data_IF_745967004121
#
_entry.id   IF_745967004121
#
_cell.length_a   1.000
_cell.length_b   1.000
_cell.length_c   1.000
_cell.angle_alpha   90.00
_cell.angle_beta   90.00
_cell.angle_gamma   90.00
#
_symmetry.space_group_name_H-M   'P 1'
#
loop_
_entity.id
_entity.type
_entity.pdbx_description
1 polymer ?
#
# COMPACT_ATOMS: atom_id res chain seq x y z
N UNK A 1 0.50 -1.50 -23.74
CA UNK A 1 -0.49 -2.23 -23.30
C UNK A 1 -0.54 -1.84 -21.72
N UNK A 2 -1.84 -0.89 -21.28
CA UNK A 2 -1.71 -0.45 -19.80
C UNK A 2 -1.96 -1.90 -18.64
N UNK A 3 -1.24 -1.71 -17.77
CA UNK A 3 -1.17 -2.60 -16.55
C UNK A 3 -2.72 -2.19 -16.19
N UNK A 4 -3.81 -3.45 -15.97
CA UNK A 4 -4.63 -3.41 -15.15
C UNK A 4 -4.77 -3.93 -13.71
N UNK A 5 -4.52 -2.28 -13.25
CA UNK A 5 -4.22 -2.73 -11.62
C UNK A 5 -5.40 -3.59 -11.10
N UNK A 6 -5.28 -4.88 -10.23
CA UNK A 6 -6.08 -5.40 -9.66
C UNK A 6 -6.56 -4.55 -8.54
N UNK A 7 -7.96 -4.14 -8.80
CA UNK A 7 -8.52 -3.91 -7.34
C UNK A 7 -9.13 -4.57 -6.38
N UNK A 8 -8.77 -4.96 -5.31
CA UNK A 8 -9.10 -5.64 -4.04
C UNK A 8 -10.40 -5.55 -3.93
N UNK A 9 -11.32 -6.77 -3.21
CA UNK A 9 -12.62 -6.79 -2.78
C UNK A 9 -12.84 -6.52 -1.32
N UNK A 10 -13.91 -5.48 -1.09
CA UNK A 10 -13.65 -5.74 0.24
C UNK A 10 -14.06 -6.81 1.16
N UNK A 11 -13.68 -7.13 2.25
CA UNK A 11 -13.37 -8.52 2.99
C UNK A 11 -12.29 -9.19 2.32
N UNK A 12 -11.45 -8.79 1.25
CA UNK A 12 -9.99 -9.68 0.98
C UNK A 12 -9.32 -9.39 2.13
N UNK A 13 -8.22 -10.40 1.88
CA UNK A 13 -7.15 -10.28 2.69
C UNK A 13 -5.70 -9.97 1.76
N UNK A 14 -5.12 -9.00 2.08
CA UNK A 14 -4.00 -8.99 1.37
C UNK A 14 -2.82 -9.26 2.30
N UNK A 15 -2.35 -10.57 2.40
CA UNK A 15 -1.35 -11.13 3.65
C UNK A 15 -1.94 -10.98 5.12
N UNK A 16 -2.10 -10.11 6.34
CA UNK A 16 -2.36 -10.26 7.13
C UNK A 16 -3.30 -8.95 7.11
N UNK A 17 -3.70 -8.55 6.12
CA UNK A 17 -4.70 -6.85 6.48
C UNK A 17 -6.03 -7.58 5.53
N UNK A 18 -7.09 -7.54 6.41
CA UNK A 18 -8.12 -6.85 5.93
C UNK A 18 -8.75 -5.95 5.42
N UNK A 19 -9.20 -5.84 4.13
CA UNK A 19 -9.94 -5.15 3.06
C UNK A 19 -10.95 -4.38 3.69
N UNK A 20 -11.12 -3.18 4.38
CA UNK A 20 -12.44 -2.79 4.99
C UNK A 20 -13.07 -1.98 4.47
N UNK A 21 -12.47 -1.13 3.30
CA UNK A 21 -13.18 -0.01 1.95
C UNK A 21 -12.29 0.99 1.47
N UNK A 22 -12.85 1.29 0.28
CA UNK A 22 -12.18 2.52 -0.24
C UNK A 22 -12.07 3.73 0.65
N UNK A 23 -10.42 4.40 -0.03
CA UNK A 23 -10.25 5.82 0.61
C UNK A 23 -9.58 7.05 -0.57
N UNK A 24 -9.23 6.05 -1.47
CA UNK A 24 -9.04 7.55 -2.58
C UNK A 24 -8.11 6.90 -3.64
N UNK A 25 -8.27 7.01 -4.51
CA UNK A 25 -7.15 7.26 -5.71
C UNK A 25 -6.69 8.63 -6.26
N UNK A 26 -5.52 7.78 -7.00
CA UNK A 26 -4.34 9.38 -7.68
C UNK A 26 -3.91 8.38 -8.42
N UNK A 27 -2.64 9.53 -8.74
CA UNK A 27 -1.80 9.20 -10.16
C UNK A 27 -0.93 7.97 -10.04
N UNK A 28 -0.64 7.94 -8.52
CA UNK A 28 0.23 7.07 -7.91
C UNK A 28 -0.31 5.53 -7.83
N UNK A 29 -1.61 5.20 -7.53
CA UNK A 29 -2.66 3.96 -7.03
C UNK A 29 -3.48 4.43 -6.46
N UNK A 30 -3.92 3.61 -5.82
CA UNK A 30 -4.86 3.26 -4.59
C UNK A 30 -5.02 2.95 -3.44
N UNK A 31 -5.44 3.70 -2.58
CA UNK A 31 -5.69 3.63 -1.08
C UNK A 31 -6.54 2.80 -0.61
N UNK A 32 -6.58 2.03 0.79
CA UNK A 32 -7.82 1.52 0.72
C UNK A 32 -7.30 1.48 2.59
N UNK A 33 -8.79 1.34 3.37
CA UNK A 33 -8.62 1.01 4.83
C UNK A 33 -8.15 -0.11 4.89
N UNK A 34 -7.88 -0.77 5.89
CA UNK A 34 -7.36 -2.25 5.88
C UNK A 34 -7.36 -2.42 7.47
N UNK A 35 -7.98 -3.51 7.88
CA UNK A 35 -7.73 -3.63 9.49
C UNK A 35 -6.69 -5.26 9.49
N UNK A 36 -5.71 -5.22 10.76
CA UNK A 36 -5.13 -6.15 11.43
C UNK A 36 -4.98 -5.93 12.43
N UNK A 37 -5.17 -7.17 13.10
CA UNK A 37 -5.07 -7.31 14.81
C UNK A 37 -5.79 -6.33 15.22
N UNK A 38 -6.91 -6.16 15.42
CA UNK A 38 -7.81 -4.94 15.50
C UNK A 38 -7.59 -3.49 15.21
N UNK A 39 -6.55 -3.30 14.70
CA UNK A 39 -5.92 -2.03 14.29
C UNK A 39 -6.40 -1.56 12.93
N UNK A 40 -6.28 -0.60 12.37
CA UNK A 40 -6.54 0.19 11.32
C UNK A 40 -5.76 0.65 10.50
N UNK A 41 -5.50 0.48 9.16
CA UNK A 41 -3.73 1.44 8.76
C UNK A 41 -4.64 1.52 7.24
N UNK A 42 -4.14 2.06 6.25
CA UNK A 42 -4.40 2.62 5.12
C UNK A 42 -3.03 1.56 4.45
N UNK A 43 -3.35 1.04 3.51
CA UNK A 43 -3.03 -0.25 2.50
C UNK A 43 -3.02 1.01 1.06
N UNK A 44 -1.91 1.22 0.59
CA UNK A 44 -1.82 1.63 -1.03
C UNK A 44 -1.30 1.03 -2.11
N UNK A 45 -1.84 0.50 -3.07
CA UNK A 45 -1.37 -0.21 -4.06
C UNK A 45 -1.01 0.70 -5.27
N UNK A 46 0.71 0.18 -5.46
CA UNK A 46 0.74 1.20 -6.72
C UNK A 46 0.65 0.62 -8.04
N UNK A 47 0.12 1.54 -8.71
CA UNK A 47 0.20 1.03 -10.01
C UNK A 47 1.19 1.40 -10.87
N UNK A 48 2.42 0.98 -10.88
CA UNK A 48 3.84 0.84 -11.31
C UNK A 48 3.77 -0.42 -11.81
N UNK A 49 4.94 -0.89 -12.64
CA UNK A 49 5.41 -1.86 -13.30
C UNK A 49 6.49 -2.23 -12.85
N UNK A 50 6.86 -1.56 -11.99
CA UNK A 50 8.50 -1.89 -11.41
C UNK A 50 8.60 -0.70 -10.17
N UNK A 51 9.14 -1.35 -8.91
CA UNK A 51 9.55 -0.45 -8.31
C UNK A 51 10.86 -0.05 -8.79
N UNK A 52 11.45 1.24 -9.40
CA UNK A 52 12.67 1.58 -9.92
C UNK A 52 13.28 2.28 -8.49
N UNK A 53 14.53 3.01 -8.91
CA UNK A 53 15.46 3.07 -7.82
C UNK A 53 15.25 4.36 -6.79
N UNK A 54 14.01 4.93 -7.11
CA UNK A 54 13.46 5.93 -6.56
C UNK A 54 12.90 6.10 -5.57
N UNK A 55 11.87 4.47 -5.71
CA UNK A 55 11.03 4.46 -5.21
C UNK A 55 11.41 3.61 -3.86
N UNK A 56 12.42 2.42 -4.19
CA UNK A 56 13.12 2.01 -3.29
C UNK A 56 13.61 2.99 -2.08
N UNK A 57 14.40 4.07 -2.78
CA UNK A 57 14.84 4.89 -1.88
C UNK A 57 14.19 5.56 -1.11
N UNK A 58 13.03 6.18 -1.48
CA UNK A 58 11.36 6.54 -1.19
C UNK A 58 11.30 5.82 0.48
N UNK A 59 10.83 4.69 0.08
CA UNK A 59 11.01 3.13 1.10
C UNK A 59 12.01 3.21 1.99
N UNK A 60 13.25 2.87 2.00
CA UNK A 60 14.50 3.24 2.35
C UNK A 60 14.32 4.29 3.55
N UNK A 61 13.51 5.62 2.72
CA UNK A 61 13.77 6.83 3.58
C UNK A 61 12.60 6.60 4.85
N UNK A 62 11.45 6.11 4.55
CA UNK A 62 10.56 6.03 5.25
C UNK A 62 10.91 4.86 6.93
N UNK A 63 11.75 3.72 5.96
CA UNK A 63 11.52 2.54 7.34
C UNK A 63 12.59 3.30 8.27
N UNK A 64 13.20 4.24 8.12
CA UNK A 64 14.28 5.10 9.19
C UNK A 64 13.96 5.99 9.85
N UNK A 65 12.41 6.84 9.40
CA UNK A 65 11.58 8.02 9.66
C UNK A 65 11.41 8.09 10.71
N UNK A 66 11.57 8.14 11.99
CA UNK A 66 10.77 9.07 12.83
C UNK A 66 10.13 9.77 13.35
N UNK A 67 9.14 10.59 12.71
CA UNK A 67 8.73 11.91 13.10
C UNK A 67 7.33 12.21 12.86
N UNK A 68 6.88 12.94 14.39
CA UNK A 68 5.04 13.53 14.30
C UNK A 68 4.86 14.24 13.10
N UNK A 69 5.11 14.22 12.29
CA UNK A 69 4.75 15.29 11.26
C UNK A 69 4.68 14.17 9.93
N UNK A 70 5.38 13.03 9.82
CA UNK A 70 5.40 12.45 8.94
C UNK A 70 4.66 10.59 8.86
N UNK A 71 3.73 10.36 8.34
CA UNK A 71 3.04 9.57 8.37
C UNK A 71 4.14 7.77 8.76
N UNK A 72 3.77 7.36 9.49
CA UNK A 72 4.91 6.14 9.65
C UNK A 72 4.42 4.81 9.12
N UNK A 73 5.54 4.42 8.45
CA UNK A 73 5.42 3.45 7.58
C UNK A 73 5.71 2.02 8.62
N UNK A 74 4.49 1.22 8.00
CA UNK A 74 4.35 -0.12 8.89
C UNK A 74 5.08 -0.93 7.95
N UNK A 75 5.41 -0.99 6.40
CA UNK A 75 5.73 -2.37 5.71
C UNK A 75 5.09 -2.27 4.27
N UNK A 76 6.23 -3.30 3.06
CA UNK A 76 5.50 -3.22 1.94
C UNK A 76 5.65 -4.77 1.26
N UNK A 77 5.08 -4.85 0.38
CA UNK A 77 5.08 -6.15 -0.42
C UNK A 77 4.79 -5.65 -1.64
N UNK A 78 4.99 -7.40 -2.33
CA UNK A 78 4.40 -7.32 -4.16
C UNK A 78 2.97 -7.95 -3.78
N UNK A 79 2.02 -7.49 -4.70
CA UNK A 79 0.72 -8.21 -4.81
C UNK A 79 -0.08 -8.02 -5.87
N UNK A 80 -0.80 -8.70 -6.81
CA UNK A 80 -1.16 -9.61 -5.90
C UNK A 80 0.34 -11.17 -6.03
N UNK A 81 0.08 -12.13 -5.28
CA UNK A 81 1.16 -12.41 -5.02
C UNK A 81 1.80 -12.91 -7.07
N UNK A 82 3.13 -13.18 -7.23
CA UNK A 82 4.01 -13.65 -8.27
C UNK A 82 3.18 -15.26 -8.13
#
# INVERSE_FOLDING_TARGET
>A
MGLVLRHPGIGEMIGDYKIVGFLGSGGLGVVYKVERGGRFFALKILAVPKLDGRAKREIGILIHLENPCVVRYVGSDFWPDP
#
